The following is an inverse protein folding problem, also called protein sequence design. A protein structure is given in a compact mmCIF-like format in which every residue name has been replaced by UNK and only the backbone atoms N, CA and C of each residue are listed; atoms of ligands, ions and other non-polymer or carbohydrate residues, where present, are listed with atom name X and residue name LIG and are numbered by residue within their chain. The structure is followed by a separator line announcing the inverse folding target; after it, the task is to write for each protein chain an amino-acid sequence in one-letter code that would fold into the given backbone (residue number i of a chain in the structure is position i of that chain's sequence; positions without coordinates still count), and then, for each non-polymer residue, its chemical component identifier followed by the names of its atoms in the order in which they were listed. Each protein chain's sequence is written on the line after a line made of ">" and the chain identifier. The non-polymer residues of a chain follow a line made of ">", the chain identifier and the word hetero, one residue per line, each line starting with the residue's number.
data_IF_276409809054
#
_entry.id   IF_276409809054
#
_cell.length_a   1.000
_cell.length_b   1.000
_cell.length_c   1.000
_cell.angle_alpha   90.00
_cell.angle_beta   90.00
_cell.angle_gamma   90.00
#
_symmetry.space_group_name_H-M   'P 1'
#
loop_
_entity.id
_entity.type
_entity.pdbx_description
1 polymer ?
#
# COMPACT_ATOMS: atom_id res chain seq x y z
N UNK A 1 6.16 -16.27 5.19
CA UNK A 1 5.78 -15.19 5.88
C UNK A 1 4.48 -16.40 7.00
N UNK A 2 4.64 -16.32 8.23
CA UNK A 2 4.32 -17.06 8.66
C UNK A 2 2.54 -16.33 9.04
N UNK A 3 1.72 -17.35 9.87
CA UNK A 3 0.54 -16.87 9.96
C UNK A 3 0.29 -15.97 11.13
N UNK A 4 0.97 -15.19 12.25
CA UNK A 4 1.00 -15.11 13.45
C UNK A 4 1.45 -13.58 12.90
N UNK A 5 2.18 -13.33 12.22
CA UNK A 5 3.10 -12.42 10.78
C UNK A 5 1.61 -11.58 10.64
N UNK A 6 1.51 -12.30 9.42
CA UNK A 6 0.16 -12.62 8.63
C UNK A 6 -1.08 -11.29 9.43
N UNK A 7 -1.32 -11.97 10.51
CA UNK A 7 -2.71 -11.56 11.28
C UNK A 7 -2.35 -10.32 11.94
N UNK A 8 -1.18 -10.01 13.02
CA UNK A 8 -1.23 -8.65 12.89
C UNK A 8 -0.63 -7.61 12.22
N UNK A 9 -0.72 -7.76 10.82
CA UNK A 9 -0.31 -7.35 9.75
C UNK A 9 -1.90 -6.84 8.85
N UNK A 10 -2.92 -7.76 9.59
CA UNK A 10 -4.26 -7.49 8.94
C UNK A 10 -5.07 -6.71 9.86
N UNK A 11 -4.68 -6.89 11.25
CA UNK A 11 -5.33 -5.47 12.12
C UNK A 11 -4.43 -4.62 12.17
N UNK A 12 -3.29 -4.04 11.36
CA UNK A 12 -2.60 -2.67 11.36
C UNK A 12 -1.63 -2.87 12.01
N UNK A 13 -1.34 -3.59 13.44
CA UNK A 13 -0.43 -3.70 13.78
C UNK A 13 1.10 -3.67 13.09
N UNK A 14 0.81 -4.31 12.17
CA UNK A 14 2.32 -4.11 11.65
C UNK A 14 2.43 -3.84 9.83
N UNK A 15 2.59 -2.88 9.59
CA UNK A 15 2.55 -1.91 8.42
C UNK A 15 3.59 -3.37 7.48
N UNK A 16 2.65 -3.75 6.29
CA UNK A 16 3.45 -4.57 5.02
C UNK A 16 4.41 -3.71 4.51
N UNK A 17 5.37 -4.52 3.92
CA UNK A 17 6.89 -3.94 3.61
C UNK A 17 6.46 -4.62 1.75
N UNK A 18 6.82 -4.17 0.77
CA UNK A 18 6.72 -4.15 -0.59
C UNK A 18 7.36 -5.96 -0.52
N UNK A 19 8.31 -6.67 -0.30
CA UNK A 19 8.56 -7.98 -0.15
C UNK A 19 7.21 -8.87 0.19
N UNK A 20 6.64 -8.05 1.17
CA UNK A 20 5.51 -9.05 2.32
C UNK A 20 4.59 -8.99 1.47
N UNK A 21 4.45 -8.03 -0.02
CA UNK A 21 3.39 -8.13 -0.89
C UNK A 21 3.88 -9.25 -1.91
N UNK A 22 5.04 -9.16 -2.52
CA UNK A 22 5.37 -10.18 -3.32
C UNK A 22 5.04 -11.79 -2.69
N UNK A 23 5.02 -12.15 -1.16
CA UNK A 23 4.99 -13.42 -0.88
C UNK A 23 3.04 -13.54 -0.55
N UNK A 24 2.55 -12.27 -0.43
CA UNK A 24 1.03 -12.47 -0.72
C UNK A 24 0.38 -12.38 -1.72
N UNK A 25 1.00 -12.20 -2.81
CA UNK A 25 0.63 -12.18 -4.16
C UNK A 25 1.10 -14.13 -4.86
N UNK A 26 1.79 -14.73 -4.40
CA UNK A 26 2.49 -16.05 -4.05
C UNK A 26 1.16 -16.90 -3.69
N UNK A 27 0.84 -16.37 -2.74
CA UNK A 27 -0.07 -17.36 -1.44
C UNK A 27 -1.64 -17.35 -1.83
N UNK A 28 -1.77 -15.74 -2.01
CA UNK A 28 -3.24 -15.68 -2.51
C UNK A 28 -3.80 -16.18 -4.51
N UNK A 29 -2.40 -16.12 -5.41
CA UNK A 29 -2.73 -16.25 -6.63
C UNK A 29 -3.49 -15.46 -7.11
N UNK A 30 -3.38 -14.27 -6.41
CA UNK A 30 -3.43 -12.97 -6.85
C UNK A 30 -2.44 -12.05 -7.83
N UNK A 31 -2.95 -11.60 -8.50
CA UNK A 31 -2.13 -10.26 -9.99
C UNK A 31 -1.30 -9.45 -8.72
N UNK A 32 0.16 -9.81 -8.56
CA UNK A 32 1.25 -8.31 -7.86
C UNK A 32 0.93 -7.37 -8.16
N UNK A 33 0.68 -6.85 -9.56
CA UNK A 33 0.29 -5.14 -9.93
C UNK A 33 -0.86 -5.17 -8.73
N UNK A 34 -1.68 -5.55 -8.87
CA UNK A 34 -2.97 -4.87 -8.27
C UNK A 34 -2.62 -5.28 -6.50
N UNK A 35 -2.02 -5.73 -5.71
CA UNK A 35 -1.57 -5.86 -4.38
C UNK A 35 -0.96 -4.58 -4.23
N UNK A 36 0.18 -4.97 -5.31
CA UNK A 36 1.08 -3.62 -4.84
C UNK A 36 0.44 -2.41 -4.80
N UNK A 37 -0.57 -2.34 -5.92
CA UNK A 37 -1.49 -1.02 -5.97
C UNK A 37 -2.02 -0.60 -4.90
N UNK A 38 -2.82 -1.08 -4.41
CA UNK A 38 -3.50 -1.51 -2.68
C UNK A 38 -2.20 -0.64 -1.87
N UNK A 39 -1.52 -1.79 -1.98
CA UNK A 39 -0.08 -1.28 -0.78
C UNK A 39 0.53 0.46 -0.79
N UNK A 40 0.78 0.55 -2.18
CA UNK A 40 0.85 1.83 -2.54
C UNK A 40 -0.24 3.00 -1.94
N UNK A 41 -1.34 2.52 -2.21
CA UNK A 41 -2.37 3.78 -1.89
C UNK A 41 -2.70 3.59 -0.39
N UNK A 42 -2.44 2.42 0.42
CA UNK A 42 -2.55 2.54 2.32
C UNK A 42 -1.20 3.61 2.47
N UNK A 43 -0.24 3.08 1.63
CA UNK A 43 0.96 4.12 2.30
C UNK A 43 0.64 5.32 2.02
N UNK A 44 0.15 5.63 0.99
CA UNK A 44 -0.02 7.14 0.56
C UNK A 44 -1.13 8.13 1.55
N UNK A 45 -2.20 7.53 1.89
CA UNK A 45 -3.28 7.59 2.61
C UNK A 45 -2.68 7.72 4.15
N UNK A 46 -2.17 6.72 4.60
CA UNK A 46 -1.89 7.01 5.62
C UNK A 46 -0.31 8.33 5.78
N UNK A 47 0.61 8.41 4.62
CA UNK A 47 1.51 9.47 4.41
C UNK A 47 0.91 11.29 4.91
N UNK A 48 -0.39 11.25 4.27
CA UNK A 48 -0.73 12.04 3.61
C UNK A 48 -2.35 12.33 5.09
N UNK A 49 -2.71 11.53 5.90
CA UNK A 49 -4.15 11.07 6.36
C UNK A 49 -4.14 13.01 7.34
N UNK A 50 -3.13 13.32 7.81
CA UNK A 50 -3.19 14.93 8.75
C UNK A 50 -3.20 16.50 7.50
N UNK A 51 -3.12 16.05 6.77
CA UNK A 51 -2.92 16.71 5.89
C UNK A 51 -3.50 17.76 5.06
N UNK A 52 -3.57 19.54 5.38
CA UNK A 52 -5.15 20.18 4.61
C UNK A 52 -5.31 19.77 3.45
N UNK A 53 -4.06 20.00 2.87
CA UNK A 53 -4.07 19.74 0.91
C UNK A 53 -3.22 18.84 0.35
N UNK A 54 -3.70 17.21 1.56
CA UNK A 54 -3.78 16.21 0.75
C UNK A 54 -4.43 15.76 -0.77
N UNK A 55 -5.28 16.52 -1.00
CA UNK A 55 -5.91 15.87 -2.48
C UNK A 55 -5.49 16.29 -3.26
N UNK A 56 -5.13 17.84 -3.20
CA UNK A 56 -4.56 18.80 -4.13
C UNK A 56 -2.51 18.20 -4.47
N UNK A 57 -2.03 18.16 -2.96
CA UNK A 57 -0.56 17.31 -3.20
C UNK A 57 -0.59 15.99 -4.10
N UNK A 58 -1.40 15.17 -3.58
CA UNK A 58 -2.09 13.92 -4.35
C UNK A 58 -1.81 14.20 -6.26
N UNK A 59 -2.99 15.37 -6.39
CA UNK A 59 -3.28 15.40 -7.63
C UNK A 59 -2.07 16.24 -8.63
N UNK A 60 -1.60 16.98 -8.31
CA UNK A 60 -0.33 17.62 -8.53
C UNK A 60 0.67 16.46 -8.89
N UNK A 61 1.31 15.46 -8.20
CA UNK A 61 1.98 14.33 -8.44
C UNK A 61 1.26 13.35 -9.40
N UNK A 62 0.28 13.16 -9.51
CA UNK A 62 -0.47 12.40 -10.49
C UNK A 62 -0.38 13.33 -11.75
N UNK A 63 -0.07 14.34 -12.24
CA UNK A 63 -0.17 15.29 -13.66
C UNK A 63 1.77 15.33 -13.84
N UNK A 64 1.95 14.84 -12.84
CA UNK A 64 3.38 14.56 -13.16
C UNK A 64 4.06 13.51 -13.63
N UNK A 65 2.76 12.75 -13.91
CA UNK A 65 3.13 11.35 -14.62
C UNK A 65 3.05 10.98 -15.75
N UNK A 66 2.10 12.33 -16.15
CA UNK A 66 1.62 12.14 -17.71
C UNK A 66 2.36 13.15 -18.26
N UNK A 67 3.51 13.92 -18.14
CA UNK A 67 4.66 14.62 -18.48
C UNK A 67 5.89 14.10 -18.63
#
# INVERSE_FOLDING_TARGET
>A
MDQAMLSKMERGERSFRREDIDALAKIFKQPKKELLTLWLADKILKTTENQRYKKEALQLAIDQFDN
#
